data_IF_178040159918
#
_entry.id   IF_178040159918
#
_cell.length_a   1.000
_cell.length_b   1.000
_cell.length_c   1.000
_cell.angle_alpha   90.00
_cell.angle_beta   90.00
_cell.angle_gamma   90.00
#
_symmetry.space_group_name_H-M   'P 1'
#
loop_
_entity.id
_entity.type
_entity.pdbx_description
1 polymer ?
#
# COMPACT_ATOMS: atom_id res chain seq x y z
N UNK A 1 -5.94 1.92 -19.57
CA UNK A 1 -4.93 3.10 -20.07
C UNK A 1 -3.90 2.91 -20.64
N UNK A 2 -3.64 3.90 -21.43
CA UNK A 2 -2.15 3.23 -22.12
C UNK A 2 -0.80 3.12 -21.24
N UNK A 3 -0.10 2.57 -21.45
CA UNK A 3 1.23 2.65 -20.88
C UNK A 3 1.91 3.36 -20.40
N UNK A 4 2.40 4.75 -21.74
CA UNK A 4 2.64 5.62 -21.98
C UNK A 4 1.83 6.46 -20.60
N UNK A 5 0.55 6.74 -20.88
CA UNK A 5 0.00 7.27 -20.11
C UNK A 5 -0.07 7.62 -18.23
N UNK A 6 0.36 5.66 -18.03
CA UNK A 6 0.38 4.95 -16.84
C UNK A 6 1.91 5.63 -16.41
N UNK A 7 3.42 5.94 -17.02
CA UNK A 7 3.95 6.04 -16.75
C UNK A 7 4.11 8.01 -16.31
N UNK A 8 3.34 8.43 -17.32
CA UNK A 8 3.26 10.18 -16.90
C UNK A 8 2.44 10.06 -15.80
N UNK A 9 1.51 9.59 -15.52
CA UNK A 9 0.73 9.55 -14.11
C UNK A 9 1.67 8.93 -12.83
N UNK A 10 2.62 8.17 -12.99
CA UNK A 10 3.55 8.02 -11.99
C UNK A 10 4.83 8.83 -11.65
N UNK A 11 4.92 9.44 -13.06
CA UNK A 11 6.27 10.58 -12.52
C UNK A 11 5.26 11.91 -11.62
N UNK A 12 3.30 12.12 -12.44
CA UNK A 12 3.33 13.61 -11.54
C UNK A 12 2.77 12.76 -10.46
N UNK A 13 2.89 11.20 -9.43
CA UNK A 13 2.59 10.88 -8.30
C UNK A 13 4.16 11.29 -7.91
N UNK A 14 5.53 10.85 -8.20
CA UNK A 14 6.80 10.90 -8.23
C UNK A 14 6.80 12.67 -7.34
N UNK A 15 6.50 13.26 -8.37
CA UNK A 15 6.21 14.50 -7.67
C UNK A 15 5.76 15.40 -6.46
N UNK A 16 4.43 14.66 -6.49
CA UNK A 16 3.67 14.54 -5.62
C UNK A 16 3.84 14.41 -3.94
N UNK A 17 4.07 13.14 -4.33
CA UNK A 17 5.23 12.75 -3.01
C UNK A 17 6.76 13.42 -2.76
N UNK A 18 6.99 14.03 -3.67
CA UNK A 18 8.37 15.04 -3.09
C UNK A 18 7.85 16.02 -3.03
N UNK A 19 6.99 16.77 -2.88
CA UNK A 19 5.88 18.13 -2.25
C UNK A 19 5.62 17.38 -1.05
N UNK A 20 5.81 16.57 -0.35
CA UNK A 20 5.04 16.49 0.56
C UNK A 20 6.31 16.33 1.90
N UNK A 21 7.43 16.28 1.58
CA UNK A 21 8.40 16.75 2.18
C UNK A 21 8.75 18.08 2.86
N UNK A 22 8.29 19.02 1.94
CA UNK A 22 7.98 20.28 2.28
C UNK A 22 7.50 20.90 3.18
N UNK A 23 6.82 19.90 3.96
CA UNK A 23 5.47 20.05 4.96
C UNK A 23 6.82 19.99 6.36
N UNK A 24 5.89 21.09 7.41
CA UNK A 24 7.30 20.91 8.25
C UNK A 24 6.76 20.23 9.86
N UNK A 25 6.54 19.22 9.42
CA UNK A 25 6.64 18.10 10.76
C UNK A 25 7.88 17.47 10.93
N UNK A 26 7.94 17.13 12.19
CA UNK A 26 9.21 16.89 12.90
C UNK A 26 10.08 15.35 12.08
N UNK A 27 9.09 14.58 11.97
CA UNK A 27 9.40 13.59 10.94
C UNK A 27 8.78 13.38 9.58
N UNK A 28 9.72 12.80 8.68
CA UNK A 28 8.21 12.49 7.58
C UNK A 28 7.52 11.80 7.23
N UNK A 29 5.98 11.82 7.48
CA UNK A 29 4.96 10.56 7.50
C UNK A 29 4.89 9.84 6.41
N UNK A 30 5.31 10.16 5.12
CA UNK A 30 5.41 9.63 3.65
C UNK A 30 6.54 9.22 4.24
N UNK A 31 7.33 7.65 4.03
CA UNK A 31 8.67 7.51 3.36
C UNK A 31 9.58 7.11 1.79
N UNK A 32 8.25 6.66 1.37
CA UNK A 32 8.40 5.86 -0.23
C UNK A 32 7.83 5.65 -0.44
N UNK A 33 7.52 5.24 -1.99
CA UNK A 33 6.67 4.54 -2.94
C UNK A 33 6.85 4.05 -4.01
N UNK A 34 6.51 2.85 -4.05
CA UNK A 34 6.43 1.26 -4.58
C UNK A 34 5.39 1.12 -5.72
N UNK A 35 5.76 1.01 -6.81
CA UNK A 35 4.80 0.53 -8.15
C UNK A 35 4.94 -1.13 -7.99
N UNK A 36 3.67 -1.77 -8.48
CA UNK A 36 3.59 -2.97 -8.41
C UNK A 36 2.86 -3.83 -9.78
N UNK A 37 2.84 -4.98 -10.14
CA UNK A 37 1.83 -5.53 -10.94
C UNK A 37 1.80 -4.79 -12.32
N UNK A 38 1.16 -4.55 -13.05
CA UNK A 38 0.49 -5.14 -14.97
C UNK A 38 1.77 -3.67 -14.86
N UNK A 39 1.75 -2.56 -14.83
CA UNK A 39 3.15 -1.89 -15.48
C UNK A 39 4.64 -2.30 -15.55
N UNK A 40 4.53 -2.98 -14.45
CA UNK A 40 6.30 -3.77 -14.47
C UNK A 40 5.78 -5.21 -15.36
N UNK A 41 4.81 -5.63 -15.89
CA UNK A 41 5.36 -6.85 -16.30
C UNK A 41 4.77 -6.37 -17.90
N UNK A 42 4.53 -5.00 -18.36
CA UNK A 42 4.19 -4.96 -19.41
C UNK A 42 3.04 -4.23 -20.01
N UNK A 43 1.85 -4.72 -19.33
CA UNK A 43 0.67 -4.65 -20.05
C UNK A 43 0.36 -3.41 -20.67
N UNK A 44 -0.77 -3.57 -21.56
CA UNK A 44 -1.46 -2.34 -22.34
C UNK A 44 -2.83 -2.64 -23.04
N UNK A 45 -3.68 -2.23 -22.17
CA UNK A 45 -3.66 -1.40 -21.64
C UNK A 45 -4.10 -1.54 -20.42
N UNK A 46 -3.50 -1.13 -19.47
CA UNK A 46 -3.06 -1.23 -17.92
C UNK A 46 -4.27 0.04 -17.23
N UNK A 47 -5.37 -0.89 -16.13
CA UNK A 47 -6.62 -0.97 -15.66
C UNK A 47 -6.62 0.33 -14.74
N UNK A 48 -5.52 -0.35 -13.82
CA UNK A 48 -5.02 1.12 -12.66
C UNK A 48 -3.37 1.06 -12.55
N UNK A 49 -3.13 1.88 -11.57
CA UNK A 49 -1.63 1.79 -11.22
C UNK A 49 -1.73 1.23 -9.73
N UNK A 50 -1.06 -0.17 -9.30
CA UNK A 50 -0.51 -0.67 -8.55
C UNK A 50 0.32 -0.07 -7.44
N UNK A 51 -0.28 0.70 -6.40
CA UNK A 51 1.03 2.01 -5.54
C UNK A 51 0.84 1.19 -4.43
N UNK A 52 2.11 1.33 -3.42
CA UNK A 52 2.43 0.97 -2.10
C UNK A 52 3.04 2.18 -1.60
N UNK A 53 2.49 2.64 -0.51
CA UNK A 53 2.93 3.60 0.18
C UNK A 53 3.43 3.00 1.83
N UNK A 54 4.77 3.29 2.10
CA UNK A 54 5.27 3.08 3.66
C UNK A 54 5.16 4.82 3.92
N UNK A 55 4.90 4.67 5.29
CA UNK A 55 4.52 5.72 6.51
C UNK A 55 5.34 5.08 7.69
N UNK A 56 5.93 6.29 8.00
CA UNK A 56 6.49 6.17 9.68
C UNK A 56 5.62 5.57 10.68
N UNK A 57 4.86 4.87 10.56
CA UNK A 57 3.95 4.39 11.34
C UNK A 57 4.47 2.58 11.92
N UNK A 58 4.52 2.27 13.00
CA UNK A 58 4.41 0.62 13.18
C UNK A 58 3.55 -0.30 12.56
N UNK A 59 3.93 -1.23 12.47
CA UNK A 59 3.08 -2.33 11.59
C UNK A 59 1.55 -2.20 12.04
N UNK A 60 1.33 -2.77 13.58
CA UNK A 60 0.11 -2.06 14.32
C UNK A 60 -0.86 -1.19 14.12
N UNK A 61 -0.43 0.24 13.31
CA UNK A 61 -1.23 0.92 12.90
C UNK A 61 -0.83 1.06 11.60
N UNK A 62 -0.47 0.21 10.92
CA UNK A 62 -1.15 -0.07 9.34
C UNK A 62 -1.70 -1.63 8.90
N UNK A 63 -1.89 -1.97 9.65
CA UNK A 63 -2.93 -2.99 9.00
C UNK A 63 -3.31 -3.20 7.35
N UNK A 64 -3.89 -4.48 6.79
CA UNK A 64 -3.46 -4.62 5.64
C UNK A 64 -4.97 -4.26 5.40
N UNK A 65 -4.96 -3.60 3.63
CA UNK A 65 -6.63 -2.82 3.57
C UNK A 65 -7.05 -2.02 4.36
N UNK A 66 -6.15 -1.54 5.76
CA UNK A 66 -6.64 -0.16 6.26
C UNK A 66 -6.27 0.90 6.50
N UNK A 67 -7.28 2.26 6.41
CA UNK A 67 -6.98 3.69 6.40
C UNK A 67 -6.22 3.86 7.51
N UNK A 68 -4.78 4.05 7.77
CA UNK A 68 -4.12 4.46 9.05
C UNK A 68 -4.37 5.71 9.38
N UNK A 69 -4.48 6.42 10.89
CA UNK A 69 -4.72 7.58 11.33
C UNK A 69 -3.82 8.71 10.33
N UNK A 70 -4.25 10.11 10.16
CA UNK A 70 -3.32 10.83 9.61
C UNK A 70 -3.12 10.76 8.10
N UNK A 71 -4.11 9.68 7.52
CA UNK A 71 -3.31 9.47 6.20
C UNK A 71 -4.38 10.25 4.93
N UNK A 72 -5.78 11.23 5.86
CA UNK A 72 -6.66 11.55 5.02
C UNK A 72 -6.09 12.84 3.97
N UNK A 73 -5.32 13.26 4.57
CA UNK A 73 -4.88 14.22 3.89
C UNK A 73 -3.49 14.29 2.25
N UNK A 74 -3.00 12.92 2.96
CA UNK A 74 -2.24 12.48 1.82
C UNK A 74 -2.91 11.46 0.57
N UNK A 75 -4.26 11.20 0.95
CA UNK A 75 -5.22 10.67 0.06
C UNK A 75 -5.46 11.88 -0.78
N UNK A 76 -5.64 13.36 -0.12
CA UNK A 76 -5.91 14.68 -0.88
C UNK A 76 -4.77 15.19 -1.83
N UNK A 77 -3.64 15.67 -1.08
CA UNK A 77 -2.37 15.81 -1.82
C UNK A 77 -1.66 15.00 -2.75
N UNK A 78 -1.94 13.92 -2.64
CA UNK A 78 -1.39 12.75 -3.63
C UNK A 78 -2.43 12.27 -4.71
N UNK A 79 -4.11 13.16 -4.24
CA UNK A 79 -5.21 12.76 -5.33
C UNK A 79 -5.17 11.57 -5.94
N UNK A 80 -5.66 10.58 -4.71
CA UNK A 80 -5.30 9.03 -4.92
C UNK A 80 -6.95 9.00 -4.87
N UNK A 81 -7.99 9.69 -4.63
CA UNK A 81 -9.71 9.81 -5.00
C UNK A 81 -9.52 9.93 -6.52
N UNK A 82 -8.97 10.26 -7.28
CA UNK A 82 -9.22 10.87 -8.62
C UNK A 82 -9.20 9.50 -9.55
N UNK A 83 -9.07 8.49 -9.17
CA UNK A 83 -9.15 7.44 -10.08
C UNK A 83 -7.67 6.76 -10.64
N UNK A 84 -7.40 5.93 -12.02
CA UNK A 84 -6.35 5.16 -11.98
C UNK A 84 -5.08 4.82 -11.45
N UNK A 85 -5.53 4.46 -10.17
CA UNK A 85 -4.29 4.22 -8.75
C UNK A 85 -5.59 2.89 -7.81
N UNK A 86 -4.75 2.33 -8.01
CA UNK A 86 -5.10 0.91 -6.65
C UNK A 86 -3.83 1.10 -5.91
N UNK A 87 -4.26 1.17 -4.55
CA UNK A 87 -2.96 1.63 -3.16
C UNK A 87 -3.26 0.88 -2.16
N UNK A 88 -2.40 1.02 -1.71
CA UNK A 88 -1.74 0.03 -0.13
C UNK A 88 -1.03 1.35 0.83
N UNK A 89 -1.42 1.42 2.01
CA UNK A 89 -0.63 1.91 3.07
C UNK A 89 0.48 0.75 3.49
N UNK A 90 1.63 0.87 3.89
CA UNK A 90 2.48 -0.11 4.74
C UNK A 90 2.99 0.37 5.80
N UNK A 91 3.84 -0.22 6.69
CA UNK A 91 4.59 0.36 7.58
C UNK A 91 5.91 0.44 6.90
N UNK A 92 6.81 1.55 7.37
CA UNK A 92 8.17 1.58 7.06
C UNK A 92 8.99 1.09 7.96
N UNK A 93 8.60 0.10 8.71
CA UNK A 93 9.41 -0.45 9.66
C UNK A 93 9.41 -2.06 9.43
N UNK A 94 8.89 -2.61 8.03
CA UNK A 94 8.64 -3.80 7.47
C UNK A 94 8.86 -3.67 5.86
N UNK A 95 8.99 -4.96 5.81
CA UNK A 95 9.18 -4.74 3.89
C UNK A 95 7.49 -4.28 3.29
N UNK A 96 7.60 -3.58 2.09
CA UNK A 96 6.23 -3.13 1.46
C UNK A 96 6.03 -4.69 0.76
N UNK A 97 6.80 -5.35 0.33
CA UNK A 97 6.44 -6.61 -0.57
C UNK A 97 5.22 -7.38 0.73
N UNK A 98 4.18 -8.39 0.14
CA UNK A 98 3.47 -9.46 0.72
C UNK A 98 2.65 -10.24 -0.54
N UNK A 99 1.76 -10.91 0.01
CA UNK A 99 1.22 -11.96 -1.21
C UNK A 99 0.53 -11.27 -1.83
N UNK A 100 0.33 -9.95 -2.13
CA UNK A 100 -0.46 -9.20 -2.74
C UNK A 100 0.65 -8.26 -3.48
N UNK A 101 1.31 -7.67 -2.91
CA UNK A 101 2.26 -6.30 -2.95
C UNK A 101 3.71 -7.17 -3.77
N UNK A 102 3.37 -7.68 -5.21
CA UNK A 102 4.88 -8.98 -5.81
C UNK A 102 5.97 -8.29 -6.44
N UNK A 103 6.98 -8.45 -6.16
CA UNK A 103 7.94 -7.96 -7.03
C UNK A 103 8.16 -6.11 -6.85
N UNK A 104 7.67 -5.51 -6.33
CA UNK A 104 7.48 -4.39 -6.09
C UNK A 104 8.83 -3.06 -6.57
N UNK A 105 8.43 -2.39 -7.15
CA UNK A 105 9.72 -1.38 -7.37
C UNK A 105 9.84 0.13 -7.13
N UNK A 106 10.87 0.60 -6.45
CA UNK A 106 10.82 1.70 -5.41
C UNK A 106 10.83 2.48 -7.00
N UNK A 107 9.74 3.58 -6.62
CA UNK A 107 9.81 4.99 -7.79
C UNK A 107 10.39 6.37 -7.24
N UNK A 108 9.79 5.98 -5.75
CA UNK A 108 10.27 8.05 -4.75
C UNK A 108 10.38 7.35 -3.74
N UNK A 109 11.29 8.02 -2.85
CA UNK A 109 11.76 7.62 -1.65
C UNK A 109 11.82 9.47 -0.77
N UNK A 110 12.41 9.50 0.42
CA UNK A 110 12.88 10.75 1.29
C UNK A 110 13.85 11.36 0.31
N UNK A 111 15.18 10.30 -0.27
CA UNK A 111 16.13 10.74 -1.12
C UNK A 111 15.92 11.45 -2.56
N UNK A 112 14.52 11.35 -2.97
CA UNK A 112 14.35 11.71 -4.00
C UNK A 112 13.89 10.84 -4.98
N UNK A 113 12.67 10.93 -6.44
CA UNK A 113 12.49 10.32 -7.45
C UNK A 113 13.50 9.43 -7.85
N UNK A 114 13.57 7.93 -8.25
CA UNK A 114 14.15 7.39 -8.99
C UNK A 114 13.97 7.47 -10.66
N UNK A 115 14.53 8.75 -10.85
CA UNK A 115 14.14 8.88 -12.31
C UNK A 115 15.28 7.77 -13.24
N UNK A 116 15.92 6.45 -13.16
CA UNK A 116 16.13 5.61 -13.94
C UNK A 116 15.16 4.57 -13.63
N UNK A 117 14.61 4.53 -12.47
CA UNK A 117 13.24 3.35 -12.74
C UNK A 117 12.69 4.00 -13.72
N UNK A 118 11.89 5.66 -13.68
CA UNK A 118 10.85 6.03 -14.03
C UNK A 118 11.06 6.15 -16.02
N UNK A 119 12.47 6.26 -16.02
CA UNK A 119 13.38 6.26 -17.86
C UNK A 119 13.50 4.76 -18.11
N UNK A 120 13.75 3.65 -17.30
CA UNK A 120 13.18 2.30 -17.75
C UNK A 120 11.98 1.90 -18.03
N UNK A 121 10.74 2.57 -17.39
CA UNK A 121 9.47 2.15 -17.43
C UNK A 121 9.23 2.96 -18.80
N UNK A 122 9.11 3.74 -19.20
CA UNK A 122 9.11 4.67 -20.00
C UNK A 122 9.93 3.97 -21.24
N UNK A 123 11.03 3.63 -21.41
CA UNK A 123 11.23 2.93 -22.64
C UNK A 123 11.31 1.32 -22.48
N UNK A 124 10.54 1.23 -21.75
CA UNK A 124 10.05 -0.35 -21.47
C UNK A 124 11.34 -1.60 -21.45
N UNK A 125 12.68 -0.87 -20.94
CA UNK A 125 13.32 -1.91 -20.02
C UNK A 125 12.76 -2.34 -18.70
N UNK A 126 12.57 -3.72 -18.88
CA UNK A 126 11.84 -4.37 -17.94
C UNK A 126 12.85 -4.84 -16.83
N UNK A 127 14.25 -5.69 -17.56
CA UNK A 127 14.74 -6.46 -16.92
C UNK A 127 15.60 -5.61 -16.37
N UNK A 128 15.30 -4.07 -16.26
CA UNK A 128 17.01 -3.00 -15.53
C UNK A 128 16.31 -2.68 -14.45
N UNK A 129 14.76 -3.07 -14.15
CA UNK A 129 14.21 -2.64 -12.74
C UNK A 129 14.52 -3.42 -11.59
N UNK A 130 15.09 -2.44 -10.40
CA UNK A 130 15.53 -3.34 -9.34
C UNK A 130 14.15 -3.28 -8.24
N UNK A 131 13.55 -4.59 -8.68
CA UNK A 131 12.68 -5.45 -8.55
C UNK A 131 12.93 -5.97 -6.41
N UNK A 132 11.83 -5.67 -5.71
CA UNK A 132 12.35 -6.54 -4.43
C UNK A 132 11.87 -7.67 -4.34
N UNK A 133 12.79 -9.16 -4.31
CA UNK A 133 12.25 -10.50 -4.59
C UNK A 133 11.96 -10.51 -3.22
N UNK A 134 10.85 -11.92 -2.96
CA UNK A 134 10.83 -12.56 -1.93
C UNK A 134 10.89 -13.76 -2.21
N UNK A 135 11.09 -14.82 -1.53
CA UNK A 135 11.05 -16.36 -1.57
C UNK A 135 9.61 -17.12 -0.83
N UNK A 136 8.60 -18.08 -1.66
CA UNK A 136 7.69 -18.23 -0.89
C UNK A 136 7.53 -18.57 0.35
N UNK A 137 8.54 -19.12 1.25
CA UNK A 137 8.77 -19.39 2.71
C UNK A 137 8.83 -17.58 2.90
N UNK A 138 9.75 -16.89 2.44
CA UNK A 138 9.02 -15.34 3.15
C UNK A 138 7.98 -14.72 3.02
N UNK A 139 7.22 -15.09 1.81
CA UNK A 139 5.93 -14.35 1.49
C UNK A 139 4.86 -15.21 2.42
N UNK A 140 4.79 -16.50 2.89
CA UNK A 140 4.31 -17.08 3.49
C UNK A 140 4.29 -16.72 5.09
N UNK A 141 5.34 -16.91 5.45
CA UNK A 141 5.48 -16.20 6.83
C UNK A 141 4.97 -14.71 7.17
N UNK A 142 5.13 -13.89 6.41
CA UNK A 142 5.17 -12.25 6.35
C UNK A 142 3.12 -12.52 6.00
N UNK A 143 2.46 -13.75 5.50
CA UNK A 143 1.13 -13.32 5.38
C UNK A 143 0.68 -13.61 6.99
N UNK A 144 1.13 -14.64 7.28
CA UNK A 144 1.09 -15.13 9.16
C UNK A 144 0.77 -14.36 9.85
N UNK A 145 2.30 -13.53 10.09
CA UNK A 145 2.37 -12.39 10.78
C UNK A 145 1.08 -11.25 10.36
N UNK A 146 1.00 -10.78 9.42
CA UNK A 146 -0.03 -9.99 8.86
C UNK A 146 -1.46 -10.74 9.51
N UNK A 147 -1.76 -11.84 9.20
CA UNK A 147 -3.30 -12.19 9.33
C UNK A 147 -3.05 -12.59 11.19
N UNK A 148 -2.20 -12.34 12.40
CA UNK A 148 -2.11 -12.15 13.63
C UNK A 148 -2.68 -10.64 13.92
N UNK A 149 -2.38 -9.82 13.26
CA UNK A 149 -2.37 -8.04 12.90
C UNK A 149 -3.49 -7.97 12.69
N UNK A 150 -3.88 -8.22 11.35
CA UNK A 150 -5.21 -7.92 11.14
C UNK A 150 -6.16 -9.00 11.84
N UNK A 151 -6.20 -9.96 12.81
CA UNK A 151 -6.96 -10.31 14.37
C UNK A 151 -7.04 -10.19 14.93
N UNK A 152 -6.10 -9.21 15.41
CA UNK A 152 -5.79 -8.38 16.56
C UNK A 152 -6.57 -6.94 16.12
N UNK A 153 -6.06 -6.37 15.17
CA UNK A 153 -7.39 -5.21 14.54
C UNK A 153 -8.48 -5.29 14.71
N UNK A 154 -9.10 -6.47 14.18
CA UNK A 154 -10.84 -6.63 14.13
C UNK A 154 -11.64 -7.18 15.12
N UNK A 155 -10.96 -7.74 16.33
CA UNK A 155 -11.33 -7.88 17.63
C UNK A 155 -11.23 -6.90 18.14
N UNK A 156 -10.18 -5.60 18.28
CA UNK A 156 -10.07 -4.36 18.91
C UNK A 156 -11.21 -3.34 18.46
N UNK A 157 -11.82 -3.45 16.95
CA UNK A 157 -12.84 -3.42 16.09
C UNK A 157 -14.51 -3.18 16.62
N UNK A 158 -14.99 -4.53 16.65
CA UNK A 158 -15.61 -5.74 16.86
C UNK A 158 -16.06 -5.37 18.85
N UNK A 159 -15.09 -5.09 19.61
CA UNK A 159 -15.28 -4.68 21.00
C UNK A 159 -15.50 -3.49 21.08
N UNK A 160 -15.05 -2.55 20.23
CA UNK A 160 -15.54 -0.81 20.38
C UNK A 160 -16.58 -0.31 19.80
N UNK A 161 -17.40 -1.72 18.46
CA UNK A 161 -18.26 -1.25 17.87
C UNK A 161 -19.68 -0.84 18.40
N UNK A 162 -19.81 -0.99 19.35
CA UNK A 162 -21.01 -0.57 19.85
C UNK A 162 -20.82 0.63 20.70
N UNK A 163 -19.34 1.18 21.51
CA UNK A 163 -19.22 2.08 22.17
C UNK A 163 -19.41 3.50 21.49
N UNK A 164 -20.41 3.78 22.16
CA UNK A 164 -20.75 5.39 21.62
C UNK A 164 -19.42 6.32 21.49
N UNK A 165 -19.14 6.66 22.17
CA UNK A 165 -17.98 7.70 22.35
C UNK A 165 -16.87 7.09 21.01
N UNK A 166 -16.38 5.63 21.18
CA UNK A 166 -15.63 5.44 19.38
C UNK A 166 -16.64 5.74 18.22
N UNK A 167 -17.47 5.42 18.40
CA UNK A 167 -18.78 5.67 17.06
C UNK A 167 -18.26 6.87 16.99
N UNK A 168 -18.53 8.00 18.06
CA UNK A 168 -18.79 9.52 17.53
C UNK A 168 -17.33 9.84 17.11
N UNK A 169 -16.22 9.55 17.29
CA UNK A 169 -14.93 9.84 17.12
C UNK A 169 -14.69 9.28 15.67
N UNK A 170 -15.16 8.20 15.47
CA UNK A 170 -14.91 7.22 14.23
C UNK A 170 -15.79 7.63 12.97
N UNK A 171 -16.27 8.43 12.77
CA UNK A 171 -17.26 9.77 12.18
C UNK A 171 -17.11 10.90 11.51
N UNK A 172 -16.25 11.08 10.12
CA UNK A 172 -15.97 12.22 9.55
C UNK A 172 -14.98 12.02 8.25
N UNK A 173 -15.57 12.81 7.54
CA UNK A 173 -14.61 12.41 6.25
C UNK A 173 -14.97 12.07 5.29
N UNK A 174 -16.75 11.58 5.45
CA UNK A 174 -16.94 10.07 4.51
C UNK A 174 -16.96 8.84 4.94
N UNK A 175 -16.06 8.84 6.16
CA UNK A 175 -15.71 7.83 7.01
C UNK A 175 -16.67 7.29 7.82
N UNK A 176 -17.16 6.37 8.19
CA UNK A 176 -18.26 5.71 9.47
C UNK A 176 -17.69 4.76 10.21
N UNK A 177 -18.26 4.38 11.07
CA UNK A 177 -17.94 2.90 12.21
C UNK A 177 -18.23 1.99 11.39
N UNK A 178 -18.69 2.05 10.58
CA UNK A 178 -19.04 0.42 9.29
C UNK A 178 -17.85 0.42 8.45
N UNK A 179 -16.99 1.54 8.16
CA UNK A 179 -16.13 1.63 6.90
C UNK A 179 -15.12 1.01 8.26
N UNK A 180 -15.11 1.38 9.27
CA UNK A 180 -13.47 0.28 10.24
C UNK A 180 -13.90 -1.06 10.21
N UNK A 181 -15.31 -1.42 10.71
CA UNK A 181 -15.20 -2.85 10.41
C UNK A 181 -15.29 -3.78 9.35
N UNK A 182 -15.89 -2.65 8.10
CA UNK A 182 -14.78 -3.63 6.53
C UNK A 182 -13.72 -3.28 6.44
N UNK A 183 -12.99 -3.11 7.11
CA UNK A 183 -11.87 -2.76 6.28
C UNK A 183 -10.79 -3.57 7.20
N UNK A 184 -11.18 -3.91 8.23
CA UNK A 184 -10.54 -4.96 9.57
C UNK A 184 -11.26 -6.26 9.13
N UNK A 185 -12.40 -6.24 8.61
CA UNK A 185 -12.97 -7.41 7.84
C UNK A 185 -12.12 -7.67 6.77
N UNK A 186 -12.10 -7.22 5.80
CA UNK A 186 -11.92 -7.49 4.48
C UNK A 186 -10.11 -7.64 4.56
N UNK A 187 -9.55 -7.19 5.46
CA UNK A 187 -7.99 -7.01 5.37
C UNK A 187 -7.85 -8.40 5.86
N UNK A 188 -8.52 -8.51 6.82
CA UNK A 188 -8.32 -10.34 7.90
C UNK A 188 -8.37 -11.12 6.55
N UNK A 189 -9.78 -11.32 6.02
CA UNK A 189 -10.20 -12.64 4.93
C UNK A 189 -9.43 -12.58 3.92
N UNK A 190 -8.86 -11.30 3.52
CA UNK A 190 -7.92 -11.51 2.22
C UNK A 190 -6.52 -12.55 2.72
N UNK A 191 -6.25 -12.26 3.85
CA UNK A 191 -4.88 -12.27 4.51
C UNK A 191 -5.24 -13.86 5.04
N UNK A 192 -6.30 -14.14 5.35
CA UNK A 192 -6.36 -15.81 5.56
C UNK A 192 -6.12 -16.48 4.65
N UNK A 193 -6.86 -15.86 3.49
CA UNK A 193 -7.14 -16.46 1.87
C UNK A 193 -5.70 -16.82 1.32
N UNK A 194 -4.68 -15.70 1.62
CA UNK A 194 -3.35 -15.85 0.91
C UNK A 194 -2.88 -16.67 1.77
N UNK A 195 -2.80 -17.07 3.34
CA UNK A 195 -2.14 -18.00 3.84
C UNK A 195 -2.59 -19.37 3.33
N UNK A 196 -3.60 -19.75 2.93
CA UNK A 196 -4.06 -20.91 2.69
C UNK A 196 -3.60 -21.70 1.38
N UNK A 197 -3.94 -20.10 0.45
CA UNK A 197 -3.20 -20.89 -0.56
C UNK A 197 -1.39 -20.61 -0.64
N UNK A 198 -0.72 -19.83 -0.20
CA UNK A 198 0.49 -19.80 0.16
C UNK A 198 1.20 -21.13 0.89
N UNK A 199 0.26 -21.74 1.59
CA UNK A 199 0.32 -23.31 2.42
C UNK A 199 0.71 -24.14 1.18
N UNK A 200 -0.29 -24.46 0.67
CA UNK A 200 -0.82 -25.19 -0.21
C UNK A 200 0.64 -25.44 -1.75
N UNK A 201 0.80 -23.73 -1.65
CA UNK A 201 1.84 -23.84 -2.86
C UNK A 201 3.35 -24.14 -2.34
N UNK A 202 3.93 -24.25 -1.24
CA UNK A 202 4.50 -24.67 -0.67
C UNK A 202 4.48 -25.62 -0.10
N UNK A 203 3.53 -26.74 -0.24
CA UNK A 203 3.23 -28.11 0.01
C UNK A 203 3.68 -28.91 -1.51
N UNK A 204 3.49 -28.28 -2.46
CA UNK A 204 3.31 -29.04 -3.88
C UNK A 204 4.83 -28.76 -4.39
#
# INVERSE_FOLDING_TARGET
MRHRRAVDKLRQLAEACQSTTRMPLEEPFLREAYVFGDILDGDDPIEYLQIAFTLNLPPEEVPWCSQPPGTPWLVQTLRLDKGGFAYWWRSGHGPVWNHAIRRPVRFWSLDGTDEAVLDALQERRFADLPRLEASPAELLRRAEVELDQALTQLRGVHEKYWDREWRSEHRGGGRYPETHLWEAADGYLDLLDAVHRLATEATA
#
